data_IF_704638054298
#
_entry.id   IF_704638054298
#
_cell.length_a   1.000
_cell.length_b   1.000
_cell.length_c   1.000
_cell.angle_alpha   90.00
_cell.angle_beta   90.00
_cell.angle_gamma   90.00
#
_symmetry.space_group_name_H-M   'P 1'
#
loop_
_entity.id
_entity.type
_entity.pdbx_description
1 polymer ?
#
# COMPACT_ATOMS: atom_id res chain seq x y z
N UNK A 1 14.90 21.18 31.45
CA UNK A 1 15.40 22.56 31.06
C UNK A 1 16.59 21.70 29.80
N UNK A 2 16.96 22.64 28.53
CA UNK A 2 18.32 21.91 27.49
C UNK A 2 16.93 21.07 26.72
N UNK A 3 16.41 21.67 25.72
CA UNK A 3 16.80 22.48 24.26
C UNK A 3 17.95 21.86 23.35
N UNK A 4 17.22 21.49 22.13
CA UNK A 4 17.60 21.85 21.00
C UNK A 4 19.29 21.50 20.66
N UNK A 5 19.57 20.73 19.60
CA UNK A 5 19.99 21.61 18.66
C UNK A 5 19.74 20.47 16.74
N UNK A 6 19.00 20.73 16.15
CA UNK A 6 19.19 20.84 14.58
C UNK A 6 20.41 21.37 14.01
N UNK A 7 21.33 20.32 13.31
CA UNK A 7 22.46 21.29 11.91
C UNK A 7 22.68 20.06 11.93
N UNK A 8 22.73 20.08 10.04
CA UNK A 8 22.39 20.64 9.48
C UNK A 8 24.14 20.67 8.62
N UNK A 9 23.59 19.94 6.94
CA UNK A 9 24.74 20.82 6.11
C UNK A 9 24.28 19.88 4.55
N UNK A 10 24.60 20.74 3.66
CA UNK A 10 24.79 20.87 2.48
C UNK A 10 23.64 20.20 1.51
N UNK A 11 23.17 20.32 0.67
CA UNK A 11 23.22 21.14 -1.02
C UNK A 11 25.23 20.53 -1.42
N UNK A 12 24.87 20.14 -2.53
CA UNK A 12 25.45 19.58 -3.74
C UNK A 12 24.68 18.96 -4.88
N UNK A 13 24.13 19.33 -6.06
CA UNK A 13 23.91 18.33 -7.24
C UNK A 13 25.17 17.38 -7.67
N UNK A 14 24.14 16.71 -8.39
CA UNK A 14 24.98 16.43 -9.05
C UNK A 14 23.79 15.02 -10.73
N UNK A 15 23.09 16.12 -11.31
CA UNK A 15 22.90 15.93 -12.79
C UNK A 15 23.80 14.94 -13.41
N UNK A 16 23.25 13.32 -13.81
CA UNK A 16 23.73 13.12 -14.58
C UNK A 16 23.33 11.68 -15.74
N UNK A 17 22.46 12.44 -16.53
CA UNK A 17 21.70 11.83 -17.16
C UNK A 17 22.35 10.75 -18.30
N UNK A 18 23.47 9.70 -17.56
CA UNK A 18 23.83 8.85 -19.14
C UNK A 18 23.35 7.92 -19.07
N UNK A 19 22.71 8.27 -21.05
CA UNK A 19 21.75 7.00 -21.27
C UNK A 19 22.28 5.70 -21.67
N UNK A 20 21.80 4.88 -21.27
CA UNK A 20 21.79 3.50 -21.34
C UNK A 20 20.88 2.58 -22.12
N UNK A 21 21.00 2.87 -23.56
CA UNK A 21 19.79 2.00 -24.69
C UNK A 21 20.09 0.62 -24.32
N UNK A 22 19.31 0.18 -23.53
CA UNK A 22 19.40 -1.18 -23.09
C UNK A 22 17.80 -1.81 -24.10
N UNK A 23 18.36 -2.88 -24.97
CA UNK A 23 17.45 -3.12 -26.03
C UNK A 23 16.93 -4.34 -25.79
N UNK A 24 15.53 -4.02 -24.60
CA UNK A 24 14.34 -5.07 -24.31
C UNK A 24 14.47 -5.87 -25.46
N UNK A 25 15.24 -7.28 -25.44
CA UNK A 25 14.81 -8.30 -26.48
C UNK A 25 13.37 -8.63 -25.59
N UNK A 26 12.15 -8.71 -27.13
CA UNK A 26 11.21 -9.56 -26.94
C UNK A 26 10.93 -10.57 -26.74
N UNK A 27 11.23 -11.15 -25.44
CA UNK A 27 10.82 -12.63 -24.61
C UNK A 27 9.36 -12.31 -24.99
N UNK A 28 8.68 -13.18 -25.48
CA UNK A 28 6.64 -12.98 -25.08
C UNK A 28 6.42 -14.25 -23.72
N UNK A 29 6.22 -13.58 -22.95
CA UNK A 29 5.87 -14.83 -21.83
C UNK A 29 4.46 -14.68 -21.95
N UNK A 30 3.91 -16.05 -22.06
CA UNK A 30 2.45 -16.75 -22.51
C UNK A 30 1.78 -15.91 -21.25
N UNK A 31 0.94 -14.68 -22.04
CA UNK A 31 0.20 -15.04 -20.80
C UNK A 31 -1.11 -15.21 -20.41
N UNK A 32 -0.64 -16.22 -19.05
CA UNK A 32 -1.57 -17.08 -18.50
C UNK A 32 -3.01 -15.85 -18.22
N UNK A 33 -4.41 -16.35 -18.35
CA UNK A 33 -5.23 -15.42 -18.20
C UNK A 33 -5.05 -14.77 -16.75
N UNK A 34 -5.00 -13.47 -16.86
CA UNK A 34 -4.97 -12.47 -15.88
C UNK A 34 -6.76 -12.75 -15.14
N UNK A 35 -6.05 -13.75 -13.80
CA UNK A 35 -7.42 -13.45 -13.19
C UNK A 35 -7.92 -11.97 -12.83
N UNK A 36 -9.24 -11.88 -12.87
CA UNK A 36 -9.80 -10.44 -13.01
C UNK A 36 -8.82 -9.73 -11.60
N UNK A 37 -7.94 -8.78 -11.75
CA UNK A 37 -7.36 -7.97 -10.61
C UNK A 37 -8.62 -7.04 -10.37
N UNK A 38 -8.67 -7.24 -8.90
CA UNK A 38 -9.77 -6.56 -7.81
C UNK A 38 -9.68 -4.93 -8.21
N UNK A 39 -10.39 -4.41 -8.93
CA UNK A 39 -10.45 -3.05 -9.33
C UNK A 39 -9.63 -1.85 -7.52
N UNK A 40 -8.41 -1.46 -8.08
CA UNK A 40 -8.03 -0.87 -6.95
C UNK A 40 -8.74 0.60 -7.39
N UNK A 41 -9.10 0.94 -6.08
CA UNK A 41 -10.12 2.10 -5.58
C UNK A 41 -9.25 3.52 -6.34
N UNK A 42 -9.86 4.01 -7.02
CA UNK A 42 -9.90 5.68 -7.51
C UNK A 42 -8.54 5.78 -7.73
N UNK A 43 -7.91 6.05 -8.79
CA UNK A 43 -7.01 6.91 -9.00
C UNK A 43 -6.89 8.24 -9.09
N UNK A 44 -8.17 8.64 -9.26
CA UNK A 44 -8.22 10.13 -9.37
C UNK A 44 -9.10 10.79 -8.36
N UNK A 45 -9.17 10.23 -6.76
CA UNK A 45 -10.12 10.92 -5.64
C UNK A 45 -8.78 11.89 -5.30
N UNK A 46 -9.40 13.01 -4.92
CA UNK A 46 -8.67 14.10 -4.23
C UNK A 46 -9.15 14.00 -2.93
N UNK A 47 -8.47 13.79 -1.81
CA UNK A 47 -9.12 13.75 -0.86
C UNK A 47 -8.97 15.44 -0.21
N UNK A 48 -7.86 15.80 -0.67
CA UNK A 48 -7.78 17.48 -0.44
C UNK A 48 -8.85 18.44 -0.57
N UNK A 49 -9.51 18.31 -1.95
CA UNK A 49 -10.87 18.86 -2.36
C UNK A 49 -11.67 18.41 -1.68
N UNK A 50 -11.99 16.71 -1.58
CA UNK A 50 -13.26 16.33 -0.99
C UNK A 50 -13.60 16.87 0.58
N UNK A 51 -12.05 16.95 1.04
CA UNK A 51 -12.17 17.67 2.71
C UNK A 51 -12.62 19.32 2.56
N UNK A 52 -12.04 20.18 1.86
CA UNK A 52 -12.13 21.88 1.12
C UNK A 52 -13.80 21.40 1.39
N UNK A 53 -14.76 20.76 0.09
CA UNK A 53 -15.65 20.68 -0.04
C UNK A 53 -17.03 20.04 1.05
N UNK A 54 -16.06 19.82 2.13
CA UNK A 54 -17.22 18.72 3.00
C UNK A 54 -17.71 17.77 2.58
N UNK A 55 -17.35 17.04 1.59
CA UNK A 55 -17.63 15.96 0.57
C UNK A 55 -17.72 14.46 2.23
N UNK A 56 -18.23 14.81 2.85
CA UNK A 56 -18.12 13.41 4.30
C UNK A 56 -18.37 11.90 3.42
N UNK A 57 -19.59 12.16 2.81
CA UNK A 57 -19.99 11.01 1.50
C UNK A 57 -19.05 10.15 1.12
N UNK A 58 -18.25 11.41 0.07
CA UNK A 58 -17.22 11.11 -0.90
C UNK A 58 -15.53 10.33 -0.06
N UNK A 59 -15.38 10.85 1.38
CA UNK A 59 -14.47 10.67 2.22
C UNK A 59 -14.19 9.23 2.29
N UNK A 60 -16.08 8.83 3.09
CA UNK A 60 -16.26 7.45 3.94
C UNK A 60 -16.12 6.54 2.41
N UNK A 61 -16.72 6.65 1.09
CA UNK A 61 -16.36 5.71 0.06
C UNK A 61 -15.30 5.91 0.14
N UNK A 62 -14.07 6.33 -0.47
CA UNK A 62 -13.09 6.27 -0.65
C UNK A 62 -12.14 6.00 0.36
N UNK A 63 -12.78 6.19 1.61
CA UNK A 63 -11.79 4.98 3.06
C UNK A 63 -12.33 3.45 3.08
N UNK A 64 -13.47 3.21 3.09
CA UNK A 64 -14.33 2.01 2.65
C UNK A 64 -13.15 1.11 1.72
N UNK A 65 -12.88 1.77 0.71
CA UNK A 65 -11.82 1.12 -0.46
C UNK A 65 -10.80 0.91 0.03
N UNK A 66 -10.20 1.92 0.26
CA UNK A 66 -8.44 1.36 0.84
C UNK A 66 -8.79 0.96 2.08
N UNK A 67 -9.96 0.55 2.71
CA UNK A 67 -10.02 -0.39 3.89
C UNK A 67 -9.67 -1.73 3.07
N UNK A 68 -10.94 -2.33 2.29
CA UNK A 68 -10.98 -3.22 1.25
C UNK A 68 -9.55 -3.59 0.34
N UNK A 69 -8.58 -2.65 -0.33
CA UNK A 69 -7.42 -2.66 -0.95
C UNK A 69 -6.08 -3.00 -0.01
N UNK A 70 -6.17 -2.59 1.92
CA UNK A 70 -5.54 -3.13 2.66
C UNK A 70 -5.97 -4.40 3.05
N UNK A 71 -7.32 -5.08 3.19
CA UNK A 71 -7.51 -6.55 3.13
C UNK A 71 -6.70 -7.92 2.07
N UNK A 72 -7.03 -7.10 0.72
CA UNK A 72 -6.69 -7.68 -0.50
C UNK A 72 -5.34 -8.10 -0.40
N UNK A 73 -4.70 -6.90 -0.12
CA UNK A 73 -3.05 -7.18 0.27
C UNK A 73 -2.76 -8.08 1.46
N UNK A 74 -3.10 -7.86 2.79
CA UNK A 74 -3.68 -9.04 3.56
C UNK A 74 -3.24 -10.01 3.08
N UNK A 75 -4.50 -10.67 2.49
CA UNK A 75 -4.98 -12.41 1.26
C UNK A 75 -3.69 -12.37 1.00
N UNK A 76 -2.74 -11.52 -0.07
CA UNK A 76 -1.87 -11.71 -0.93
C UNK A 76 -0.95 -11.91 -0.02
N UNK A 77 -0.69 -11.54 1.19
CA UNK A 77 0.36 -12.04 1.92
C UNK A 77 0.44 -13.09 2.66
N UNK A 78 -0.65 -13.27 2.90
CA UNK A 78 -1.32 -14.66 3.57
C UNK A 78 -0.97 -15.89 3.12
N UNK A 79 -1.63 -15.55 1.29
CA UNK A 79 -1.18 -16.74 0.91
C UNK A 79 0.57 -17.09 0.04
N UNK A 80 1.39 -15.63 0.09
CA UNK A 80 2.91 -15.78 0.07
C UNK A 80 3.33 -16.60 1.33
N UNK A 81 3.06 -16.36 2.41
CA UNK A 81 3.59 -17.18 3.67
C UNK A 81 3.30 -18.19 3.40
N UNK A 82 1.44 -18.55 3.12
CA UNK A 82 1.75 -20.24 3.11
C UNK A 82 2.42 -20.69 1.78
N UNK A 83 2.49 -20.24 1.21
CA UNK A 83 3.75 -20.58 -0.29
C UNK A 83 5.16 -20.86 0.18
N UNK A 84 5.59 -19.69 1.02
CA UNK A 84 7.08 -19.39 1.66
C UNK A 84 7.11 -21.01 2.76
N UNK A 85 6.26 -21.51 3.40
CA UNK A 85 6.09 -22.20 4.63
C UNK A 85 5.94 -23.59 3.78
N UNK A 86 5.61 -23.69 2.32
CA UNK A 86 5.62 -25.38 1.62
C UNK A 86 6.93 -25.08 0.83
N UNK A 87 7.26 -23.96 0.28
CA UNK A 87 8.67 -24.23 -0.78
C UNK A 87 9.68 -24.50 0.14
N UNK A 88 10.32 -26.25 0.18
CA UNK A 88 11.57 -25.73 0.11
C UNK A 88 12.55 -24.98 0.02
N UNK A 89 12.16 -24.42 -0.40
CA UNK A 89 13.56 -23.19 -1.32
C UNK A 89 14.29 -22.67 0.06
N UNK A 90 15.44 -23.39 0.18
CA UNK A 90 16.79 -23.15 1.14
C UNK A 90 17.22 -22.07 0.68
N UNK A 91 16.21 -21.09 0.87
CA UNK A 91 17.69 -19.68 0.66
C UNK A 91 18.65 -19.61 2.14
N UNK A 92 19.92 -20.37 2.22
CA UNK A 92 21.00 -19.97 3.24
C UNK A 92 20.92 -18.98 3.99
N UNK A 93 19.78 -18.70 4.96
CA UNK A 93 20.00 -17.99 6.20
C UNK A 93 18.71 -17.08 6.26
N UNK A 94 17.69 -17.28 5.26
CA UNK A 94 16.18 -16.66 5.39
C UNK A 94 14.98 -17.99 4.95
N UNK A 95 14.95 -18.87 5.66
CA UNK A 95 14.31 -19.91 5.10
C UNK A 95 12.89 -19.79 6.45
N UNK A 96 13.05 -19.13 7.60
CA UNK A 96 12.40 -18.68 8.37
C UNK A 96 11.68 -16.84 8.74
N UNK A 97 12.58 -16.27 7.81
CA UNK A 97 12.53 -15.05 7.47
C UNK A 97 11.38 -14.33 6.71
N UNK A 98 11.64 -15.33 5.70
CA UNK A 98 10.02 -14.84 4.16
C UNK A 98 9.16 -14.91 5.08
N UNK A 99 8.73 -16.21 5.25
CA UNK A 99 7.38 -16.47 6.12
C UNK A 99 6.78 -15.58 7.18
N UNK A 100 7.88 -14.98 8.42
CA UNK A 100 7.87 -14.35 9.34
C UNK A 100 7.64 -13.21 8.94
N UNK A 101 7.92 -12.60 7.56
CA UNK A 101 7.92 -11.41 7.29
C UNK A 101 6.59 -11.13 6.62
N UNK A 102 6.30 -11.92 5.73
CA UNK A 102 4.75 -11.73 5.29
C UNK A 102 3.53 -12.02 6.06
N UNK A 103 3.97 -13.11 7.35
CA UNK A 103 3.14 -12.48 8.54
C UNK A 103 2.65 -11.36 9.29
N UNK A 104 4.09 -11.20 9.35
CA UNK A 104 3.42 -8.94 9.71
C UNK A 104 2.89 -8.40 9.14
N UNK A 105 3.63 -8.32 7.26
CA UNK A 105 3.13 -8.04 6.39
C UNK A 105 1.95 -7.88 6.38
N UNK A 106 0.53 -8.95 6.49
CA UNK A 106 -0.38 -9.56 6.75
C UNK A 106 -0.59 -8.64 8.03
N UNK A 107 -0.32 -8.65 8.99
CA UNK A 107 -0.89 -8.26 10.54
C UNK A 107 -1.29 -6.64 9.75
N UNK A 108 0.03 -6.04 9.71
CA UNK A 108 0.15 -4.77 9.36
C UNK A 108 -0.66 -4.22 8.55
N UNK A 109 -1.33 -5.07 6.80
CA UNK A 109 -2.37 -4.49 6.15
C UNK A 109 -3.31 -4.65 7.35
N UNK A 110 -4.18 -5.42 7.72
CA UNK A 110 -5.28 -5.82 8.57
C UNK A 110 -5.42 -4.41 9.48
N UNK A 111 -3.99 -4.22 10.23
CA UNK A 111 -4.24 -2.43 11.40
C UNK A 111 -4.80 -1.73 10.58
N UNK A 112 -3.54 -1.38 8.89
CA UNK A 112 -4.48 -0.15 8.60
C UNK A 112 -5.98 -0.34 8.00
N UNK A 113 -5.93 -1.76 7.44
CA UNK A 113 -7.48 -1.37 7.09
C UNK A 113 -8.84 -1.10 7.72
N UNK A 114 -8.16 -1.11 9.32
CA UNK A 114 -9.07 -1.07 10.53
C UNK A 114 -9.38 0.41 10.72
N UNK A 115 -8.41 1.08 10.84
CA UNK A 115 -7.69 2.63 10.44
C UNK A 115 -8.67 3.47 10.08
N UNK A 116 -8.11 2.60 8.53
CA UNK A 116 -9.44 3.23 7.13
C UNK A 116 -11.25 3.10 7.65
N UNK A 117 -11.54 1.95 8.25
CA UNK A 117 -12.72 1.66 8.90
C UNK A 117 -13.28 2.56 9.37
N UNK A 118 -12.71 2.63 10.43
CA UNK A 118 -12.94 3.61 11.78
C UNK A 118 -12.64 5.22 10.84
N UNK A 119 -11.84 5.89 10.03
CA UNK A 119 -12.38 7.20 8.91
C UNK A 119 -13.72 7.12 8.42
N UNK A 120 -13.81 5.98 7.27
CA UNK A 120 -15.35 6.02 7.21
C UNK A 120 -16.21 6.03 8.14
N UNK A 121 -16.09 5.26 9.33
CA UNK A 121 -17.37 5.17 10.09
C UNK A 121 -17.14 6.88 10.52
N UNK A 122 -16.19 7.32 10.92
CA UNK A 122 -16.54 9.02 11.52
C UNK A 122 -16.93 9.54 10.25
N UNK A 123 -16.65 9.78 8.97
CA UNK A 123 -17.17 10.80 8.22
C UNK A 123 -18.51 9.94 7.83
N UNK A 124 -19.05 8.94 8.03
CA UNK A 124 -20.54 8.43 7.72
C UNK A 124 -21.12 9.27 9.09
N UNK A 125 -20.68 9.44 10.48
CA UNK A 125 -21.16 9.86 10.97
C UNK A 125 -21.38 11.90 11.16
N UNK A 126 -20.44 12.11 10.30
CA UNK A 126 -20.71 13.80 9.79
C UNK A 126 -21.64 13.76 8.62
N UNK A 127 -21.45 13.34 7.78
CA UNK A 127 -22.79 12.84 6.67
C UNK A 127 -23.93 12.67 7.38
N UNK A 128 -23.87 11.96 8.19
CA UNK A 128 -25.77 12.16 8.99
C UNK A 128 -25.65 13.00 9.86
N UNK A 129 -25.27 13.90 10.25
CA UNK A 129 -25.53 15.30 10.93
C UNK A 129 -25.58 15.97 9.96
N UNK A 130 -25.92 16.18 8.73
CA UNK A 130 -25.57 16.97 7.84
C UNK A 130 -24.52 18.28 7.57
N UNK A 131 -23.73 17.79 8.40
CA UNK A 131 -22.19 18.36 7.76
C UNK A 131 -21.72 18.17 6.52
#
# INVERSE_FOLDING_TARGET
MKKFMISGLSILSLFLVAGSKVALSADKPAAAPAAPAAAAPAQDFDVQKAIAAGDHKGLAAFYKAQAQAYRDKAAKHENMHADYKKSHVHYKGMENSLAAHCAILKERALETAKQYDALAAEEEKLAAQGK
#
